data_IF_488741511397
#
_entry.id   IF_488741511397
#
_cell.length_a   1.000
_cell.length_b   1.000
_cell.length_c   1.000
_cell.angle_alpha   90.00
_cell.angle_beta   90.00
_cell.angle_gamma   90.00
#
_symmetry.space_group_name_H-M   'P 1'
#
loop_
_entity.id
_entity.type
_entity.pdbx_description
1 polymer ?
#
# COMPACT_ATOMS: atom_id res chain seq x y z
N UNK A 1 -19.54 -9.03 11.56
CA UNK A 1 -19.27 -9.22 10.66
C UNK A 1 -18.95 -9.37 9.95
N UNK A 2 -18.73 -10.21 9.94
CA UNK A 2 -17.38 -10.61 9.66
C UNK A 2 -17.38 -12.12 8.86
N UNK A 3 -17.52 -11.84 7.44
CA UNK A 3 -16.97 -12.95 6.74
C UNK A 3 -15.78 -13.73 6.75
N UNK A 4 -15.26 -14.58 6.27
CA UNK A 4 -13.94 -14.97 6.22
C UNK A 4 -13.38 -15.53 4.60
N UNK A 5 -11.92 -15.87 4.73
CA UNK A 5 -11.56 -16.59 3.63
C UNK A 5 -12.13 -17.74 3.00
N UNK A 6 -12.86 -18.82 4.56
CA UNK A 6 -13.16 -20.34 4.26
C UNK A 6 -14.98 -19.62 4.05
N UNK A 7 -15.38 -18.88 4.83
CA UNK A 7 -17.27 -18.62 4.16
C UNK A 7 -16.72 -18.02 2.57
N UNK A 8 -15.88 -17.45 2.15
CA UNK A 8 -15.89 -17.01 0.36
C UNK A 8 -15.91 -18.00 0.43
N UNK A 9 -14.84 -18.77 0.07
CA UNK A 9 -14.59 -20.29 -0.35
C UNK A 9 -15.69 -21.02 -0.69
N UNK A 10 -16.46 -21.17 0.26
CA UNK A 10 -17.56 -21.84 0.04
C UNK A 10 -19.27 -21.48 -1.07
N UNK A 11 -18.81 -20.11 -0.72
CA UNK A 11 -19.54 -18.99 -2.11
C UNK A 11 -19.62 -19.05 -3.65
N UNK A 12 -18.33 -19.74 -3.75
CA UNK A 12 -17.23 -19.30 -5.22
C UNK A 12 -17.95 -20.08 -6.33
N UNK A 13 -19.31 -20.47 -5.99
CA UNK A 13 -20.19 -21.27 -7.22
C UNK A 13 -21.69 -20.35 -7.15
N UNK A 14 -21.59 -20.11 -6.48
CA UNK A 14 -22.66 -18.76 -6.45
C UNK A 14 -22.74 -17.26 -6.64
N UNK A 15 -21.16 -16.35 -6.98
CA UNK A 15 -21.19 -15.33 -7.19
C UNK A 15 -20.17 -15.51 -8.39
N UNK A 16 -20.20 -14.12 -9.27
CA UNK A 16 -19.09 -13.89 -10.53
C UNK A 16 -17.55 -14.07 -9.79
N UNK A 17 -16.67 -14.51 -10.55
CA UNK A 17 -15.43 -14.35 -10.43
C UNK A 17 -14.53 -12.65 -10.16
N UNK A 18 -15.40 -12.00 -10.49
CA UNK A 18 -15.04 -10.32 -10.23
C UNK A 18 -15.49 -10.45 -8.60
N UNK A 19 -16.77 -10.59 -8.12
CA UNK A 19 -17.32 -10.24 -7.22
C UNK A 19 -16.49 -11.51 -5.85
N UNK A 20 -15.85 -12.29 -6.54
CA UNK A 20 -14.90 -13.24 -5.44
C UNK A 20 -13.61 -12.38 -5.52
N UNK A 21 -12.93 -11.93 -5.97
CA UNK A 21 -11.71 -11.53 -6.08
C UNK A 21 -11.87 -10.09 -5.49
N UNK A 22 -12.89 -9.30 -5.62
CA UNK A 22 -13.19 -8.19 -4.61
C UNK A 22 -13.24 -8.52 -3.23
N UNK A 23 -14.42 -9.63 -2.89
CA UNK A 23 -14.70 -9.74 -1.66
C UNK A 23 -12.74 -10.41 -0.88
N UNK A 24 -12.36 -11.81 -1.38
CA UNK A 24 -10.90 -11.86 -1.26
C UNK A 24 -9.72 -10.84 -0.58
N UNK A 25 -9.83 -9.74 -1.57
CA UNK A 25 -9.29 -8.30 -1.25
C UNK A 25 -9.17 -8.15 -0.26
N UNK A 26 -10.43 -7.84 0.21
CA UNK A 26 -11.51 -7.26 1.19
C UNK A 26 -11.08 -8.01 3.03
N UNK A 27 -11.13 -9.48 2.24
CA UNK A 27 -10.87 -10.23 3.55
C UNK A 27 -9.09 -10.23 3.88
N UNK A 28 -8.61 -10.05 2.93
CA UNK A 28 -7.02 -10.31 3.03
C UNK A 28 -6.55 -9.37 3.30
N UNK A 29 -6.80 -8.04 3.06
CA UNK A 29 -6.57 -6.68 3.80
C UNK A 29 -6.76 -6.35 5.20
N UNK A 30 -8.40 -7.18 5.66
CA UNK A 30 -8.53 -6.69 7.04
C UNK A 30 -6.98 -7.90 7.43
N UNK A 31 -6.82 -8.80 7.75
CA UNK A 31 -5.28 -9.40 8.09
C UNK A 31 -4.32 -9.01 8.16
N UNK A 32 -4.26 -8.07 6.74
CA UNK A 32 -2.83 -7.28 6.71
C UNK A 32 -2.83 -6.11 7.48
N UNK A 33 -3.80 -5.72 7.96
CA UNK A 33 -3.46 -4.28 9.04
C UNK A 33 -3.23 -4.83 9.56
N UNK A 34 -3.46 -6.17 10.51
CA UNK A 34 -3.84 -6.56 11.82
C UNK A 34 -1.71 -6.93 11.93
N UNK A 35 -1.38 -7.55 10.94
CA UNK A 35 -0.04 -7.90 10.39
C UNK A 35 1.09 -6.85 10.61
N UNK A 36 0.24 -5.98 9.98
CA UNK A 36 1.16 -4.26 9.90
C UNK A 36 1.57 -3.79 10.98
N UNK A 37 0.67 -3.68 11.60
CA UNK A 37 0.44 -3.22 13.29
C UNK A 37 1.07 -3.82 13.89
N UNK A 38 1.19 -5.20 14.18
CA UNK A 38 1.84 -6.49 14.96
C UNK A 38 3.68 -5.68 14.37
N UNK A 39 3.90 -5.31 13.06
CA UNK A 39 5.53 -5.33 12.72
C UNK A 39 5.30 -4.04 13.07
N UNK A 40 4.86 -2.72 12.81
CA UNK A 40 5.26 -1.97 13.84
C UNK A 40 5.28 -1.74 14.62
N UNK A 41 4.73 -2.51 15.42
CA UNK A 41 4.61 -2.66 17.07
C UNK A 41 6.43 -3.03 17.51
N UNK A 42 6.73 -3.90 16.51
CA UNK A 42 8.15 -5.02 16.36
C UNK A 42 9.20 -3.85 16.14
N UNK A 43 8.86 -2.72 14.99
CA UNK A 43 10.30 -2.51 14.58
C UNK A 43 10.75 -3.18 13.28
N UNK A 44 9.66 -4.12 12.62
CA UNK A 44 10.24 -4.92 11.81
C UNK A 44 9.47 -3.93 10.53
N UNK A 45 10.73 -3.22 9.83
CA UNK A 45 10.04 -2.70 8.83
C UNK A 45 10.48 -3.59 7.26
N UNK A 46 10.82 -4.56 7.38
CA UNK A 46 10.96 -5.63 6.22
C UNK A 46 9.70 -6.31 6.30
N UNK A 47 8.97 -6.68 7.73
CA UNK A 47 7.51 -7.11 7.80
C UNK A 47 6.57 -6.38 7.16
N UNK A 48 6.70 -5.27 7.24
CA UNK A 48 5.93 -4.12 6.94
C UNK A 48 5.93 -3.62 5.36
N UNK A 49 7.31 -3.74 4.91
CA UNK A 49 7.39 -3.76 3.56
C UNK A 49 6.55 -5.13 2.62
N UNK A 50 6.99 -6.10 3.35
CA UNK A 50 5.61 -7.41 2.10
C UNK A 50 4.75 -7.14 2.59
N UNK A 51 3.87 -6.34 3.34
CA UNK A 51 2.42 -6.43 3.99
C UNK A 51 1.99 -5.16 2.94
N UNK A 52 2.43 -4.37 2.51
CA UNK A 52 2.24 -3.39 1.48
C UNK A 52 2.40 -4.00 0.45
N UNK A 53 3.77 -4.39 -0.05
CA UNK A 53 4.12 -4.95 -1.57
C UNK A 53 2.84 -5.52 -1.58
N UNK A 54 2.35 -6.80 -0.85
CA UNK A 54 1.15 -7.73 -0.92
C UNK A 54 -0.25 -7.52 -1.06
N UNK A 55 -0.40 -6.07 -0.28
CA UNK A 55 -1.68 -5.07 -0.29
C UNK A 55 -1.45 -4.31 -1.53
N UNK A 56 -0.50 -3.79 -2.03
CA UNK A 56 -0.61 -3.11 -3.48
C UNK A 56 -0.80 -3.75 -4.87
N UNK A 57 -0.25 -5.57 -4.54
CA UNK A 57 -0.20 -6.47 -5.57
C UNK A 57 -1.77 -6.51 -5.49
N UNK A 58 -2.64 -6.85 -4.62
CA UNK A 58 -4.30 -7.21 -3.80
C UNK A 58 -4.82 -6.13 -4.66
N UNK A 59 -4.73 -4.93 -4.58
CA UNK A 59 -5.06 -3.58 -4.97
C UNK A 59 -5.38 -3.48 -6.84
N UNK A 60 -3.78 -4.16 -7.38
CA UNK A 60 -3.64 -4.10 -8.79
C UNK A 60 -4.20 -4.92 -9.28
N UNK A 61 -4.57 -6.43 -8.77
CA UNK A 61 -4.79 -7.75 -9.49
C UNK A 61 -5.95 -8.16 -9.19
N UNK A 62 -6.58 -7.73 -7.84
CA UNK A 62 -7.95 -8.08 -7.07
C UNK A 62 -8.95 -7.31 -6.72
N UNK A 63 -8.33 -6.11 -6.86
CA UNK A 63 -9.48 -5.19 -6.68
C UNK A 63 -9.51 -3.79 -7.94
N UNK A 64 -8.51 -4.12 -8.61
CA UNK A 64 -8.49 -3.01 -9.83
C UNK A 64 -8.11 -1.49 -10.08
N UNK A 65 -8.20 -1.23 -8.68
CA UNK A 65 -8.17 0.38 -8.24
C UNK A 65 -7.06 0.57 -8.80
N UNK A 66 -5.99 -0.04 -8.82
CA UNK A 66 -4.40 0.72 -9.25
C UNK A 66 -4.71 1.46 -10.71
N UNK A 67 -4.03 2.63 -10.92
CA UNK A 67 -3.60 2.89 -12.34
C UNK A 67 -1.83 3.12 -12.32
N UNK A 68 -1.53 2.89 -14.03
CA UNK A 68 0.18 2.72 -14.51
C UNK A 68 0.53 3.59 -13.69
N UNK A 69 0.40 5.08 -13.89
CA UNK A 69 1.39 5.76 -12.88
C UNK A 69 1.67 5.53 -11.71
N UNK A 70 0.49 4.92 -10.41
CA UNK A 70 0.84 4.57 -9.19
C UNK A 70 1.56 3.31 -8.93
N UNK A 71 1.09 2.55 -10.28
CA UNK A 71 1.77 1.08 -10.26
C UNK A 71 3.66 1.55 -10.26
N UNK A 72 3.66 2.57 -11.40
CA UNK A 72 4.82 3.18 -11.64
C UNK A 72 6.14 3.40 -10.38
N UNK A 73 5.21 4.27 -9.62
CA UNK A 73 6.18 4.88 -8.67
C UNK A 73 6.26 3.52 -7.71
N UNK A 74 5.34 2.76 -7.34
CA UNK A 74 5.87 1.67 -6.81
C UNK A 74 7.02 0.79 -7.37
N UNK A 75 6.70 0.61 -8.08
CA UNK A 75 7.87 0.03 -9.04
C UNK A 75 9.00 0.45 -8.68
N UNK A 76 9.35 1.85 -8.96
CA UNK A 76 10.51 2.94 -8.52
C UNK A 76 10.90 2.97 -7.49
N UNK A 77 10.24 2.50 -6.23
CA UNK A 77 10.79 2.56 -4.74
C UNK A 77 11.18 1.54 -4.56
N UNK A 78 10.89 -0.10 -5.07
CA UNK A 78 10.65 -1.18 -5.20
C UNK A 78 12.50 -1.47 -5.15
N UNK A 79 12.65 -1.17 -6.67
CA UNK A 79 13.98 -1.01 -7.64
C UNK A 79 14.94 -0.84 -6.84
N UNK A 80 14.57 0.34 -6.57
CA UNK A 80 15.87 1.54 -5.63
C UNK A 80 16.42 1.39 -4.45
N UNK A 81 15.07 1.21 -3.53
CA UNK A 81 15.55 0.35 -2.21
C UNK A 81 15.26 -0.61 -1.46
N UNK A 82 14.54 -1.71 -2.60
CA UNK A 82 14.30 -3.43 -2.87
C UNK A 82 13.31 -3.46 -1.08
N UNK A 83 13.75 -3.96 -0.08
CA UNK A 83 13.27 -4.57 0.87
C UNK A 83 13.09 -3.65 2.47
N UNK A 84 14.00 -2.63 1.90
CA UNK A 84 14.22 -1.39 2.84
C UNK A 84 12.84 -0.24 2.66
N UNK A 85 12.05 -0.62 1.55
CA UNK A 85 10.92 0.52 1.38
C UNK A 85 9.91 -0.44 1.78
N UNK A 86 8.64 0.36 2.52
CA UNK A 86 6.82 -0.31 1.97
C UNK A 86 6.40 0.58 0.96
N UNK A 87 6.13 0.01 0.20
CA UNK A 87 5.70 1.51 -0.76
C UNK A 87 4.51 0.75 -1.30
N UNK A 88 3.18 1.19 -1.26
CA UNK A 88 1.88 1.26 -1.58
C UNK A 88 0.86 2.42 -2.06
N UNK A 89 0.00 1.92 -3.15
CA UNK A 89 -1.14 3.14 -3.51
C UNK A 89 -2.18 3.76 -2.44
N UNK A 90 -2.52 4.47 -1.81
CA UNK A 90 -3.56 4.90 -0.77
C UNK A 90 -4.13 6.08 -1.76
N UNK A 91 -5.59 6.04 -1.01
CA UNK A 91 -6.81 6.82 -1.23
C UNK A 91 -7.80 6.13 -1.83
N UNK A 92 -8.69 7.02 -2.39
CA UNK A 92 -9.73 5.60 -3.30
C UNK A 92 -9.83 4.69 -4.44
N UNK A 93 -8.45 5.29 -4.90
CA UNK A 93 -8.04 4.10 -5.93
C UNK A 93 -8.30 5.07 -7.80
N UNK A 94 -7.96 4.32 -8.45
CA UNK A 94 -8.00 5.11 -10.04
C UNK A 94 -7.16 6.28 -10.14
N UNK A 95 -5.76 6.48 -9.32
CA UNK A 95 -4.70 7.42 -9.26
C UNK A 95 -4.67 7.68 -7.65
N UNK A 96 -4.43 8.97 -7.45
CA UNK A 96 -4.24 9.41 -5.92
C UNK A 96 -2.70 9.39 -5.50
N UNK A 97 -2.08 8.84 -4.13
CA UNK A 97 -1.05 9.16 -4.13
C UNK A 97 -0.31 7.66 -3.55
N UNK A 98 0.80 7.92 -3.77
CA UNK A 98 1.74 6.10 -3.22
C UNK A 98 2.30 6.53 -1.72
N UNK A 99 2.07 6.02 -0.62
CA UNK A 99 2.93 6.07 0.61
C UNK A 99 3.46 5.26 0.19
N UNK A 100 5.47 5.66 0.98
CA UNK A 100 6.42 4.96 1.14
C UNK A 100 6.71 5.28 2.16
N UNK A 101 7.16 4.32 3.17
CA UNK A 101 7.94 4.20 4.05
C UNK A 101 9.64 3.34 4.42
N UNK A 102 10.22 4.48 4.64
CA UNK A 102 11.73 4.07 4.68
C UNK A 102 12.50 4.54 5.63
N UNK A 103 13.60 4.51 5.98
CA UNK A 103 14.33 4.93 6.87
C UNK A 103 14.50 6.35 6.38
N UNK A 104 15.06 6.90 7.26
CA UNK A 104 14.97 8.76 7.46
C UNK A 104 16.26 8.89 5.83
N UNK A 105 17.40 7.55 6.50
CA UNK A 105 18.55 7.90 5.66
C UNK A 105 18.74 7.89 4.07
N UNK A 106 17.17 6.71 3.84
CA UNK A 106 17.04 6.29 2.59
C UNK A 106 16.27 7.43 1.85
N UNK A 107 15.42 8.13 2.47
CA UNK A 107 14.76 9.59 1.55
C UNK A 107 15.38 9.80 0.57
N UNK A 108 16.79 10.56 0.84
CA UNK A 108 17.09 11.35 -0.13
C UNK A 108 17.53 10.18 -1.51
N UNK A 109 17.17 9.58 -1.23
CA UNK A 109 17.87 7.94 -2.98
C UNK A 109 16.48 7.87 -3.02
N UNK A 110 15.40 7.55 -2.29
CA UNK A 110 13.88 7.48 -2.74
C UNK A 110 13.53 8.67 -3.53
N UNK A 111 13.76 10.02 -3.39
CA UNK A 111 13.67 10.76 -3.93
C UNK A 111 14.15 11.17 -5.50
N UNK A 112 15.73 11.26 -4.94
CA UNK A 112 16.10 10.93 -6.49
C UNK A 112 15.77 10.21 -7.69
N UNK A 113 15.36 8.70 -6.80
CA UNK A 113 14.96 7.95 -8.07
C UNK A 113 13.73 7.91 -9.01
N UNK A 114 12.77 8.79 -8.23
CA UNK A 114 11.44 9.22 -8.61
C UNK A 114 11.65 10.19 -9.33
N UNK A 115 12.55 11.51 -9.17
CA UNK A 115 12.29 12.68 -10.11
C UNK A 115 13.32 11.91 -11.52
N UNK A 116 14.18 11.10 -11.33
CA UNK A 116 14.84 10.21 -12.16
C UNK A 116 14.41 9.63 -13.55
N UNK A 117 13.16 8.84 -13.08
CA UNK A 117 12.30 8.04 -13.32
C UNK A 117 11.05 8.39 -13.71
N UNK A 118 10.28 8.93 -12.90
CA UNK A 118 8.74 8.94 -13.00
C UNK A 118 8.41 9.41 -14.30
N UNK A 119 8.71 10.71 -14.25
CA UNK A 119 8.47 11.54 -15.63
C UNK A 119 8.95 11.09 -16.80
N UNK A 120 10.35 10.08 -16.80
CA UNK A 120 10.59 9.58 -18.04
C UNK A 120 9.57 8.04 -18.27
N UNK A 121 9.32 8.02 -17.85
CA UNK A 121 8.21 6.04 -17.70
C UNK A 121 6.84 6.67 -18.11
N UNK A 122 6.45 7.60 -17.25
CA UNK A 122 5.20 7.84 -17.33
C UNK A 122 4.53 9.25 -18.40
N UNK A 123 5.51 10.08 -18.46
CA UNK A 123 5.18 11.76 -18.87
C UNK A 123 4.71 12.47 -17.74
N UNK A 124 4.60 11.83 -17.00
CA UNK A 124 3.93 12.89 -15.86
C UNK A 124 4.73 13.61 -14.75
N UNK A 125 4.85 15.00 -14.16
CA UNK A 125 5.69 14.93 -12.96
C UNK A 125 4.78 14.40 -11.35
N UNK A 126 5.94 13.64 -10.89
CA UNK A 126 5.31 13.31 -9.51
C UNK A 126 5.09 14.77 -8.58
N UNK A 127 4.69 14.94 -7.48
CA UNK A 127 4.86 15.84 -6.30
C UNK A 127 5.12 15.10 -4.67
N UNK A 128 6.28 15.81 -4.15
CA UNK A 128 6.20 14.82 -3.26
C UNK A 128 6.58 15.52 -1.85
N UNK A 129 6.39 14.24 -1.13
CA UNK A 129 6.17 15.31 0.83
C UNK A 129 6.87 14.11 1.53
N UNK A 130 7.28 14.89 2.41
CA UNK A 130 8.43 13.74 3.32
C UNK A 130 7.59 14.43 5.01
N UNK A 131 7.16 13.39 5.72
CA UNK A 131 6.48 13.95 6.68
C UNK A 131 6.92 12.53 7.97
N UNK A 132 6.72 12.72 9.17
CA UNK A 132 7.70 11.62 9.93
C UNK A 132 6.15 11.73 10.68
N UNK A 133 6.29 10.13 11.45
CA UNK A 133 5.11 9.91 12.63
C UNK A 133 4.65 11.07 13.41
N UNK A 134 3.55 11.46 13.78
CA UNK A 134 3.06 12.31 14.46
C UNK A 134 2.64 11.39 15.79
N UNK A 135 1.98 12.02 16.64
CA UNK A 135 1.58 11.11 18.04
C UNK A 135 0.48 11.04 18.31
N UNK A 136 0.05 10.70 16.87
CA UNK A 136 -2.08 9.90 16.61
C UNK A 136 -2.43 11.19 16.72
N UNK A 137 -3.94 10.75 17.33
CA UNK A 137 -5.24 11.57 17.54
C UNK A 137 -4.70 11.85 18.92
N UNK A 138 -5.22 12.79 19.17
CA UNK A 138 -5.80 13.56 20.67
C UNK A 138 -6.79 14.24 20.60
N UNK A 139 -7.53 13.73 21.39
CA UNK A 139 -9.14 14.07 21.99
C UNK A 139 -9.02 15.49 22.90
N UNK A 140 -9.10 16.52 22.45
CA UNK A 140 -9.46 17.15 23.83
C UNK A 140 -11.23 17.72 24.34
N UNK A 141 -11.47 17.84 25.19
CA UNK A 141 -12.61 18.21 25.46
C UNK A 141 -12.70 19.32 26.28
N UNK A 142 -13.38 20.03 25.44
CA UNK A 142 -13.40 21.70 26.71
C UNK A 142 -14.64 21.75 27.10
N UNK A 143 -14.84 21.75 28.54
CA UNK A 143 -15.60 22.44 29.80
C UNK A 143 -16.48 23.50 29.09
#
# INVERSE_FOLDING_TARGET
>A
RAADLQQLAACRDTITAQQYQRAAHVLAENKRVIATATALQQADLTAVAEQLAEGHRSLANRYEVTVGATNTLVAIAKAELGDKVAARQTGGGFGGAVVCLCHNDDVAQLLRAVERDYTQKTGLKATTFVSEAGRGLEVNSYD
#
